data_IF_957403132593
#
_entry.id   IF_957403132593
#
_cell.length_a   1.000
_cell.length_b   1.000
_cell.length_c   1.000
_cell.angle_alpha   90.00
_cell.angle_beta   90.00
_cell.angle_gamma   90.00
#
_symmetry.space_group_name_H-M   'P 1'
#
loop_
_entity.id
_entity.type
_entity.pdbx_description
1 polymer ?
#
# COMPACT_ATOMS: atom_id res chain seq x y z
N UNK A 1 -5.99 10.47 11.46
CA UNK A 1 -6.95 11.53 10.68
C UNK A 1 -8.04 10.17 10.12
N UNK A 2 -9.27 9.79 10.48
CA UNK A 2 -9.99 8.64 9.82
C UNK A 2 -10.39 8.84 7.95
N UNK A 3 -10.09 9.45 7.88
CA UNK A 3 -10.04 10.23 6.56
C UNK A 3 -9.18 9.82 5.23
N UNK A 4 -8.46 10.17 5.96
CA UNK A 4 -6.67 9.75 5.66
C UNK A 4 -6.20 8.47 5.44
N UNK A 5 -6.44 7.44 6.06
CA UNK A 5 -5.96 6.11 6.12
C UNK A 5 -7.25 5.23 5.57
N UNK A 6 -8.78 5.13 5.22
CA UNK A 6 -9.20 4.50 4.34
C UNK A 6 -10.30 5.46 3.41
N UNK A 7 -11.05 4.30 2.40
CA UNK A 7 -11.94 5.17 1.49
C UNK A 7 -13.58 5.91 2.06
N UNK A 8 -13.47 7.18 1.35
CA UNK A 8 -14.28 7.85 1.97
C UNK A 8 -15.63 7.16 2.58
N UNK A 9 -16.46 6.30 1.73
CA UNK A 9 -17.46 5.84 1.97
C UNK A 9 -17.32 5.15 3.56
N UNK A 10 -15.93 4.02 3.58
CA UNK A 10 -15.81 3.63 5.11
C UNK A 10 -15.92 4.61 6.42
N UNK A 11 -15.11 5.70 5.88
CA UNK A 11 -15.03 6.73 6.70
C UNK A 11 -16.44 7.28 7.31
N UNK A 12 -17.47 7.64 6.29
CA UNK A 12 -18.44 7.96 6.21
C UNK A 12 -19.52 7.70 7.42
N UNK A 13 -19.68 5.62 6.60
CA UNK A 13 -20.18 5.17 7.98
C UNK A 13 -19.93 4.77 9.17
N UNK A 14 -18.29 5.33 9.74
CA UNK A 14 -18.26 5.36 10.81
C UNK A 14 -18.11 6.82 11.54
N UNK A 15 -18.16 7.53 10.91
CA UNK A 15 -18.72 9.05 11.52
C UNK A 15 -20.35 8.55 11.61
N UNK A 16 -21.04 8.06 10.93
CA UNK A 16 -22.31 7.70 11.22
C UNK A 16 -22.22 7.06 12.71
N UNK A 17 -21.38 6.49 12.76
CA UNK A 17 -21.58 5.33 13.94
C UNK A 17 -21.84 4.21 13.95
N UNK A 18 -21.55 3.46 12.82
CA UNK A 18 -21.31 1.82 12.28
C UNK A 18 -20.62 1.05 13.67
N UNK A 19 -21.08 0.29 14.12
CA UNK A 19 -19.39 -0.36 14.85
C UNK A 19 -18.60 -1.15 14.06
N UNK A 20 -19.13 -1.61 13.17
CA UNK A 20 -18.47 -3.00 12.01
C UNK A 20 -18.71 -2.15 10.71
N UNK A 21 -17.42 -2.27 9.84
CA UNK A 21 -17.60 -1.84 8.08
C UNK A 21 -16.84 -2.96 7.69
N UNK A 22 -17.67 -3.44 6.98
CA UNK A 22 -17.16 -4.22 6.05
C UNK A 22 -17.52 -4.63 4.80
N UNK A 23 -16.89 -4.11 3.63
CA UNK A 23 -17.78 -3.97 2.59
C UNK A 23 -16.95 -4.91 1.47
N UNK A 24 -18.23 -5.63 0.75
CA UNK A 24 -17.36 -6.75 -0.64
C UNK A 24 -16.95 -5.55 -1.91
N UNK A 25 -15.68 -5.85 -2.36
CA UNK A 25 -15.27 -5.09 -3.31
C UNK A 25 -15.30 -6.19 -4.26
N UNK A 26 -16.11 -5.96 -5.80
CA UNK A 26 -16.31 -7.08 -6.86
C UNK A 26 -14.62 -7.34 -7.25
N UNK A 27 -14.27 -6.02 -7.88
CA UNK A 27 -13.21 -6.29 -8.43
C UNK A 27 -11.86 -4.74 -7.74
N UNK A 28 -10.93 -5.62 -7.19
CA UNK A 28 -10.02 -4.67 -6.42
C UNK A 28 -8.68 -4.94 -7.19
N UNK A 29 -7.93 -4.05 -7.03
CA UNK A 29 -6.91 -4.26 -7.71
C UNK A 29 -5.43 -3.88 -6.61
N UNK A 30 -4.83 -4.99 -6.47
CA UNK A 30 -3.73 -4.94 -4.68
C UNK A 30 -2.79 -4.83 -5.26
N UNK A 31 -1.98 -3.92 -4.82
CA UNK A 31 -0.65 -3.76 -5.00
C UNK A 31 0.29 -4.31 -4.05
N UNK A 32 1.38 -4.91 -3.88
CA UNK A 32 1.94 -5.04 -3.05
C UNK A 32 3.86 -4.96 -3.54
N UNK A 33 4.20 -3.98 -2.60
CA UNK A 33 5.58 -3.20 -3.45
C UNK A 33 6.54 -3.57 -2.08
N UNK A 34 7.66 -4.11 -2.52
CA UNK A 34 9.04 -4.80 -1.54
C UNK A 34 10.32 -4.14 -2.00
N UNK A 35 11.28 -3.77 -1.35
CA UNK A 35 12.51 -3.47 -1.34
C UNK A 35 13.20 -4.61 -1.44
N UNK A 36 14.04 -5.20 -2.43
CA UNK A 36 15.01 -6.43 -2.59
C UNK A 36 16.17 -6.08 -2.08
N UNK A 37 16.28 -6.90 -1.29
CA UNK A 37 17.95 -6.69 0.12
C UNK A 37 17.84 -5.66 1.07
N UNK A 38 16.48 -5.33 1.14
CA UNK A 38 16.70 -4.44 2.24
C UNK A 38 16.81 -5.07 3.88
N UNK A 39 16.76 -6.02 3.75
CA UNK A 39 17.32 -6.67 5.40
C UNK A 39 19.01 -6.96 5.57
N UNK A 40 19.42 -7.36 4.27
CA UNK A 40 20.67 -7.69 4.35
C UNK A 40 21.26 -6.17 3.85
N UNK A 41 20.90 -5.04 3.68
CA UNK A 41 21.11 -3.57 3.37
C UNK A 41 21.57 -3.01 5.15
N UNK A 42 20.03 -3.23 5.77
CA UNK A 42 19.95 -2.70 6.75
C UNK A 42 20.86 -3.35 7.68
N UNK A 43 21.13 -4.51 7.84
CA UNK A 43 21.56 -5.39 9.25
C UNK A 43 23.32 -4.67 9.23
N UNK A 44 23.97 -3.79 9.13
CA UNK A 44 25.07 -3.13 9.09
C UNK A 44 24.97 -1.67 9.67
N UNK A 45 23.86 -1.21 9.63
CA UNK A 45 23.52 -0.03 9.54
C UNK A 45 22.86 0.68 11.09
N UNK A 46 22.72 1.63 11.49
CA UNK A 46 22.48 2.38 12.58
C UNK A 46 21.04 2.45 12.53
N UNK A 47 20.04 2.04 13.60
CA UNK A 47 19.07 1.68 13.60
C UNK A 47 18.24 2.84 13.14
N UNK A 48 18.75 4.32 13.29
CA UNK A 48 18.08 5.27 13.48
C UNK A 48 18.05 6.01 11.43
N UNK A 49 18.73 5.44 11.36
CA UNK A 49 19.47 4.99 9.43
C UNK A 49 18.13 4.71 8.71
N UNK A 50 18.11 3.31 8.93
CA UNK A 50 17.07 2.30 8.58
C UNK A 50 15.71 3.32 8.64
N UNK A 51 15.22 3.63 10.06
CA UNK A 51 13.52 4.72 10.71
C UNK A 51 14.04 5.92 8.80
N UNK A 52 14.64 6.56 9.32
CA UNK A 52 15.03 7.67 8.15
C UNK A 52 14.98 7.21 7.51
N UNK A 53 15.53 6.39 6.85
CA UNK A 53 15.04 5.86 5.01
C UNK A 53 13.68 5.67 5.08
N UNK A 54 13.42 4.47 5.45
CA UNK A 54 12.27 4.18 5.26
C UNK A 54 11.23 5.26 5.76
N UNK A 55 11.22 6.35 6.44
CA UNK A 55 10.20 7.28 6.70
C UNK A 55 10.40 7.99 5.15
N UNK A 56 11.38 8.34 4.76
CA UNK A 56 11.40 8.84 3.69
C UNK A 56 10.61 8.21 2.61
N UNK A 57 10.59 7.08 2.04
CA UNK A 57 10.54 5.87 0.80
C UNK A 57 9.22 6.38 1.28
N UNK A 58 8.57 5.76 2.37
CA UNK A 58 7.01 5.50 2.75
C UNK A 58 6.26 7.15 2.38
N UNK A 59 6.79 8.34 2.66
CA UNK A 59 6.72 9.68 2.61
C UNK A 59 6.26 9.97 1.28
N UNK A 60 7.06 9.21 0.22
CA UNK A 60 7.09 9.48 -1.46
C UNK A 60 6.12 8.50 -1.63
N UNK A 61 5.99 7.52 -1.71
CA UNK A 61 5.24 6.58 -1.87
C UNK A 61 3.50 7.38 -1.89
N UNK A 62 3.25 8.07 -0.72
CA UNK A 62 1.86 8.16 0.07
C UNK A 62 1.76 9.53 -1.00
N UNK A 63 2.62 10.56 -1.15
CA UNK A 63 2.58 11.39 -2.29
C UNK A 63 2.13 10.91 -3.56
N UNK A 64 2.96 9.72 -4.05
CA UNK A 64 2.62 9.00 -5.11
C UNK A 64 1.18 8.70 -5.16
N UNK A 65 0.74 7.89 -3.91
CA UNK A 65 -0.49 6.96 -3.94
C UNK A 65 -1.45 8.44 -4.54
N UNK A 66 -1.30 9.24 -3.74
CA UNK A 66 -2.26 10.20 -3.42
C UNK A 66 -2.66 10.64 -4.94
N UNK A 67 -1.69 11.07 -5.94
CA UNK A 67 -1.04 11.83 -6.78
C UNK A 67 -2.03 10.96 -8.08
N UNK A 68 -1.99 9.46 -7.97
CA UNK A 68 -2.10 8.50 -8.78
C UNK A 68 -3.90 7.69 -8.75
N UNK A 69 -4.54 8.84 -7.28
CA UNK A 69 -5.27 8.11 -6.84
C UNK A 69 -5.47 6.67 -6.05
N UNK A 70 -4.36 6.27 -5.85
CA UNK A 70 -4.52 5.10 -4.96
C UNK A 70 -4.64 5.10 -3.60
N UNK A 71 -5.47 4.36 -2.96
CA UNK A 71 -5.63 4.32 -1.36
C UNK A 71 -5.03 3.13 -0.77
N UNK A 72 -3.62 3.65 0.09
CA UNK A 72 -2.90 3.41 0.50
C UNK A 72 -3.80 2.51 1.60
N UNK A 73 -2.87 1.19 2.19
CA UNK A 73 -3.59 0.30 2.92
C UNK A 73 -3.52 0.32 4.06
N UNK A 74 -1.82 -0.40 4.22
CA UNK A 74 -0.90 -0.32 5.29
C UNK A 74 0.31 -0.47 4.96
N UNK A 75 1.37 -0.61 5.70
CA UNK A 75 2.81 -0.92 5.38
C UNK A 75 3.22 -1.91 6.69
N UNK A 76 4.06 -2.78 6.27
CA UNK A 76 4.38 -4.16 6.79
C UNK A 76 6.02 -4.39 6.41
N UNK A 77 6.64 -3.34 7.45
CA UNK A 77 7.65 -3.68 7.57
C UNK A 77 8.51 -2.48 6.69
N UNK A 78 8.80 -3.50 5.19
CA UNK A 78 9.52 -2.41 4.26
C UNK A 78 8.95 -3.00 3.01
N UNK A 79 7.32 -3.32 3.23
CA UNK A 79 6.35 -3.67 2.13
C UNK A 79 5.56 -2.92 2.32
N UNK A 80 4.70 -2.04 1.15
CA UNK A 80 3.79 -1.20 0.42
C UNK A 80 2.94 -1.37 0.19
N UNK A 81 1.63 -1.80 0.81
CA UNK A 81 0.33 -2.02 0.30
C UNK A 81 -0.25 -1.08 -0.36
N UNK A 82 -1.35 -1.15 -1.46
CA UNK A 82 -1.78 0.13 -1.75
C UNK A 82 -3.22 -0.71 -2.73
N UNK A 83 -4.08 -0.16 -2.80
CA UNK A 83 -5.42 -0.58 -3.76
C UNK A 83 -6.06 0.39 -4.41
N UNK A 84 -6.78 -0.13 -5.49
CA UNK A 84 -7.60 0.86 -5.92
C UNK A 84 -8.76 -0.01 -6.34
N UNK A 85 -10.35 0.78 -6.97
CA UNK A 85 -11.39 -0.21 -7.33
C UNK A 85 -12.37 -0.11 -6.26
N UNK A 86 -12.12 0.64 -5.35
CA UNK A 86 -13.22 1.02 -4.51
C UNK A 86 -14.55 1.68 -4.92
N UNK A 87 -14.45 1.95 -5.71
CA UNK A 87 -15.55 3.02 -6.74
C UNK A 87 -16.17 2.17 -7.99
N UNK A 88 -15.92 0.96 -7.78
CA UNK A 88 -16.62 0.02 -8.73
C UNK A 88 -15.98 -0.16 -10.25
N UNK A 89 -15.23 1.21 -10.28
CA UNK A 89 -14.27 1.24 -11.88
C UNK A 89 -13.06 0.00 -11.50
N UNK A 90 -13.44 -1.22 -12.18
CA UNK A 90 -12.06 -2.18 -12.50
C UNK A 90 -10.92 -1.77 -13.05
N UNK A 91 -11.41 -1.26 -14.49
CA UNK A 91 -10.36 -0.99 -15.58
C UNK A 91 -9.48 0.23 -15.14
N UNK A 92 -10.11 1.21 -14.52
CA UNK A 92 -9.55 2.44 -14.69
C UNK A 92 -8.68 2.13 -12.94
N UNK A 93 -9.15 1.42 -12.31
CA UNK A 93 -8.42 0.61 -10.90
C UNK A 93 -7.29 0.00 -11.49
N UNK A 94 -7.22 -0.78 -12.45
CA UNK A 94 -6.04 -1.74 -12.27
C UNK A 94 -5.05 -0.99 -13.88
N UNK A 95 -5.29 0.35 -14.11
CA UNK A 95 -4.71 1.32 -14.85
C UNK A 95 -3.73 2.12 -13.62
N UNK A 96 -4.63 2.88 -12.79
CA UNK A 96 -3.86 3.58 -11.84
C UNK A 96 -3.00 2.86 -10.65
N UNK A 97 -3.43 1.97 -10.61
CA UNK A 97 -2.35 0.87 -9.81
C UNK A 97 -1.34 0.44 -10.62
N UNK A 98 -1.09 0.18 -11.87
CA UNK A 98 -0.12 0.07 -13.25
C UNK A 98 0.55 1.45 -12.92
N UNK A 99 0.12 2.45 -13.13
CA UNK A 99 0.89 3.93 -13.24
C UNK A 99 1.55 3.88 -12.08
N UNK A 100 0.99 3.89 -11.12
CA UNK A 100 1.58 4.18 -9.54
C UNK A 100 3.03 2.92 -9.33
N UNK A 101 2.61 1.81 -9.91
CA UNK A 101 4.14 0.81 -10.15
C UNK A 101 5.24 1.65 -10.70
N UNK A 102 4.77 1.89 -11.96
CA UNK A 102 5.90 2.34 -12.79
C UNK A 102 6.21 3.77 -11.85
N UNK A 103 5.71 4.37 -11.77
CA UNK A 103 6.01 6.01 -10.10
C UNK A 103 7.23 5.30 -9.53
N UNK A 104 6.38 4.33 -8.70
CA UNK A 104 7.70 4.11 -7.24
C UNK A 104 8.87 3.41 -7.81
N UNK A 105 8.75 2.38 -8.77
CA UNK A 105 9.82 2.03 -9.93
C UNK A 105 11.21 3.51 -9.95
N UNK A 106 10.54 4.00 -10.96
CA UNK A 106 11.21 5.35 -10.83
C UNK A 106 11.67 6.02 -9.69
N UNK A 107 10.87 6.15 -8.99
CA UNK A 107 11.13 6.85 -7.93
C UNK A 107 12.39 6.11 -6.55
N UNK A 108 12.86 4.81 -6.86
CA UNK A 108 13.10 4.46 -5.80
C UNK A 108 14.72 4.15 -6.82
N UNK A 109 14.70 4.25 -8.22
CA UNK A 109 16.23 4.74 -9.09
C UNK A 109 16.44 6.12 -8.50
N UNK A 110 15.98 7.08 -8.27
CA UNK A 110 16.26 8.70 -8.03
C UNK A 110 16.70 8.45 -6.37
N UNK A 111 16.24 7.98 -5.67
CA UNK A 111 16.45 7.86 -3.88
C UNK A 111 18.06 7.60 -4.01
N UNK A 112 18.23 8.12 -2.32
CA UNK A 112 19.81 7.80 -2.14
C UNK A 112 19.91 6.04 -1.90
N UNK A 113 20.98 5.55 -1.88
CA UNK A 113 21.28 4.26 -1.57
C UNK A 113 21.59 4.42 0.09
N UNK A 114 20.73 3.07 0.56
CA UNK A 114 20.59 2.87 1.78
C UNK A 114 22.26 2.48 1.98
N UNK A 115 22.99 3.33 2.97
CA UNK A 115 24.29 2.89 2.88
C UNK A 115 25.31 2.65 1.72
N UNK A 116 25.74 2.04 1.30
CA UNK A 116 26.85 1.50 -0.16
C UNK A 116 25.55 0.96 -1.26
N UNK A 117 24.55 0.82 -1.06
CA UNK A 117 23.86 -0.13 -1.74
C UNK A 117 22.32 0.33 -2.45
N UNK A 118 22.60 -0.20 -2.93
CA UNK A 118 20.89 0.88 -4.38
C UNK A 118 20.23 -0.73 -4.11
N UNK A 119 18.95 -0.41 -4.04
CA UNK A 119 18.03 -1.21 -3.56
C UNK A 119 17.09 -1.19 -5.11
N UNK A 120 16.14 -2.49 -5.58
CA UNK A 120 15.45 -2.00 -6.32
C UNK A 120 14.14 -2.27 -5.88
N UNK A 121 12.83 -2.17 -6.36
CA UNK A 121 11.50 -3.01 -5.51
C UNK A 121 11.12 -4.10 -6.52
N UNK A 122 10.65 -4.64 -5.65
CA UNK A 122 9.84 -5.99 -6.01
C UNK A 122 7.94 -5.73 -5.86
N UNK A 123 7.36 -5.74 -7.30
CA UNK A 123 6.12 -5.49 -6.81
C UNK A 123 5.22 -6.40 -7.42
N UNK A 124 4.07 -6.42 -6.83
CA UNK A 124 3.34 -7.40 -6.79
C UNK A 124 1.74 -7.13 -7.33
N UNK A 125 1.14 -7.38 -8.50
CA UNK A 125 0.11 -6.57 -8.74
C UNK A 125 -1.20 -7.95 -9.16
N UNK A 126 -2.58 -7.87 -8.58
CA UNK A 126 -3.50 -8.57 -8.73
C UNK A 126 -5.22 -7.59 -8.75
N UNK A 127 -5.85 -8.30 -9.77
CA UNK A 127 -6.89 -7.65 -9.76
C UNK A 127 -8.07 -8.98 -9.13
N UNK A 128 -8.76 -8.87 -8.58
CA UNK A 128 -10.27 -9.91 -8.13
C UNK A 128 -10.75 -9.38 -7.10
N UNK A 129 -11.84 -9.74 -6.73
CA UNK A 129 -12.47 -9.71 -5.47
C UNK A 129 -11.93 -10.04 -4.03
N UNK A 130 -12.82 -8.42 -3.13
CA UNK A 130 -12.03 -8.44 -2.34
C UNK A 130 -13.10 -8.40 -0.99
N UNK A 131 -12.79 -7.89 0.65
CA UNK A 131 -13.40 -7.82 1.69
C UNK A 131 -12.77 -6.46 1.89
N UNK A 132 -13.23 -5.12 2.15
CA UNK A 132 -11.92 -4.15 2.53
C UNK A 132 -13.29 -3.91 4.02
N UNK A 133 -12.46 -3.46 5.03
CA UNK A 133 -13.30 -3.51 6.46
C UNK A 133 -12.08 -2.47 7.43
N UNK A 134 -12.55 -2.10 8.74
CA UNK A 134 -11.64 -2.00 9.47
C UNK A 134 -12.21 -2.59 11.08
N UNK A 135 -10.73 -2.72 11.06
CA UNK A 135 -10.98 -3.60 12.67
C UNK A 135 -10.27 -2.70 13.51
N UNK A 136 -10.61 -3.03 14.72
CA UNK A 136 -10.54 -2.37 15.91
C UNK A 136 -11.49 -1.19 16.45
N UNK A 137 -11.48 -1.14 17.65
CA UNK A 137 -12.34 -0.02 18.09
C UNK A 137 -11.85 1.49 18.59
N UNK A 138 -10.17 0.60 18.95
CA UNK A 138 -9.53 2.08 19.59
C UNK A 138 -8.59 3.05 18.45
N UNK A 139 -8.11 1.99 17.43
CA UNK A 139 -7.48 2.63 16.49
C UNK A 139 -8.28 2.25 15.40
N UNK A 140 -8.65 3.12 14.22
CA UNK A 140 -9.02 2.63 12.90
C UNK A 140 -8.05 2.19 12.19
N UNK A 141 -8.38 0.86 11.57
CA UNK A 141 -7.19 -0.07 10.86
C UNK A 141 -8.27 -0.23 9.52
N UNK A 142 -8.00 0.09 8.37
CA UNK A 142 -8.45 -0.19 7.23
C UNK A 142 -7.89 -1.51 6.43
N UNK A 143 -8.39 -2.42 6.45
CA UNK A 143 -7.77 -3.52 5.64
C UNK A 143 -8.27 -4.25 4.30
N UNK A 144 -7.63 -4.81 3.58
CA UNK A 144 -8.44 -5.75 2.74
C UNK A 144 -8.48 -7.12 2.69
N UNK A 145 -8.88 -8.00 2.68
CA UNK A 145 -9.15 -9.62 2.31
C UNK A 145 -9.55 -10.37 1.16
N UNK A 146 -8.62 -11.32 0.91
CA UNK A 146 -9.55 -12.40 -0.23
C UNK A 146 -8.66 -12.99 -1.08
N UNK A 147 -8.81 -13.93 -2.08
CA UNK A 147 -7.68 -14.52 -2.97
C UNK A 147 -6.96 -13.51 -3.79
N UNK A 148 -7.38 -12.81 -4.44
CA UNK A 148 -6.75 -11.66 -5.17
C UNK A 148 -5.63 -10.98 -4.74
N UNK A 149 -5.85 -10.48 -2.66
CA UNK A 149 -5.22 -9.94 -1.86
C UNK A 149 -3.93 -10.87 -2.13
N UNK A 150 -4.60 -12.05 -0.96
CA UNK A 150 -3.34 -13.17 -1.08
C UNK A 150 -2.36 -13.43 -2.55
N UNK A 151 -3.21 -13.64 -3.66
CA UNK A 151 -2.26 -13.47 -5.09
C UNK A 151 -1.21 -12.41 -5.50
N UNK A 152 -1.55 -11.47 -5.00
CA UNK A 152 -0.86 -9.92 -4.98
C UNK A 152 0.15 -10.44 -4.56
N UNK A 153 0.30 -10.60 -3.19
CA UNK A 153 1.68 -10.67 -2.24
C UNK A 153 2.47 -11.85 -2.61
N UNK A 154 1.57 -12.94 -2.81
CA UNK A 154 2.46 -14.34 -3.56
C UNK A 154 3.31 -13.50 -4.71
N UNK A 155 2.89 -12.52 -5.88
CA UNK A 155 3.29 -12.16 -6.83
C UNK A 155 4.41 -11.47 -6.80
N UNK A 156 4.38 -10.53 -5.83
CA UNK A 156 5.53 -9.71 -5.28
C UNK A 156 6.66 -10.51 -4.58
N UNK A 157 6.05 -11.66 -4.18
CA UNK A 157 7.04 -12.67 -3.30
C UNK A 157 8.11 -13.47 -4.07
#
# INVERSE_FOLDING_TARGET
MVGAVMPMPSADRLKAGEDRIADRIPMLTVMFADLVGFTSAAHDLAPEEVVTFLDGLVRNFDRLSEHHGVEKIKTIGDCYMAASGFSGNAAEGAITVGRLALAICDAIGQQPSLGERRLQMRIGIHSGPAMAGVIGDTRFSYDVWGDGVNTASRMES
#
